data_IF_325331059760
#
_entry.id   IF_325331059760
#
_cell.length_a   1.000
_cell.length_b   1.000
_cell.length_c   1.000
_cell.angle_alpha   90.00
_cell.angle_beta   90.00
_cell.angle_gamma   90.00
#
_symmetry.space_group_name_H-M   'P 1'
#
loop_
_entity.id
_entity.type
_entity.pdbx_description
1 polymer ?
#
# COMPACT_ATOMS: atom_id res chain seq x y z
N UNK A 1 6.25 13.04 -10.72
CA UNK A 1 5.48 13.28 -11.37
C UNK A 1 4.15 14.23 -10.73
N UNK A 2 4.08 15.53 -10.85
CA UNK A 2 2.98 16.30 -10.60
C UNK A 2 2.10 16.84 -10.89
N UNK A 3 1.06 16.71 -10.88
CA UNK A 3 -0.40 16.72 -11.09
C UNK A 3 -1.54 17.32 -10.49
N UNK A 4 -1.80 18.85 -10.71
CA UNK A 4 -2.26 19.56 -9.60
C UNK A 4 -2.14 20.05 -8.25
N UNK A 5 -0.67 19.99 -8.13
CA UNK A 5 -0.48 19.98 -6.12
C UNK A 5 -0.70 18.54 -6.19
N UNK A 6 -0.88 17.63 -6.67
CA UNK A 6 -0.32 16.17 -6.15
C UNK A 6 1.50 15.78 -7.05
N UNK A 7 1.89 15.23 -5.72
CA UNK A 7 2.91 13.90 -6.42
C UNK A 7 3.13 13.16 -5.95
N UNK A 8 3.54 12.25 -7.48
CA UNK A 8 3.11 11.04 -7.32
C UNK A 8 4.42 10.45 -7.53
N UNK A 9 4.94 9.57 -7.05
CA UNK A 9 6.43 8.94 -6.92
C UNK A 9 6.00 7.27 -7.02
N UNK A 10 6.20 6.82 -8.40
CA UNK A 10 6.51 5.52 -8.71
C UNK A 10 7.86 4.71 -8.32
N UNK A 11 7.32 3.51 -7.53
CA UNK A 11 8.79 2.47 -7.56
C UNK A 11 8.71 1.24 -8.08
N UNK A 12 8.91 1.00 -8.39
CA UNK A 12 9.13 -1.03 -8.83
C UNK A 12 9.23 -1.64 -8.40
N UNK A 13 8.62 -2.61 -7.67
CA UNK A 13 8.81 -3.45 -6.50
C UNK A 13 8.33 -4.94 -6.54
N UNK A 14 9.19 -5.79 -5.90
CA UNK A 14 9.01 -7.55 -6.74
C UNK A 14 9.83 -8.03 -7.40
N UNK A 15 9.22 -9.35 -7.66
CA UNK A 15 10.15 -9.94 -8.99
C UNK A 15 8.70 -10.04 -9.92
N UNK A 16 7.63 -9.57 -9.69
CA UNK A 16 6.84 -9.33 -10.88
C UNK A 16 6.58 -7.95 -11.75
N UNK A 17 7.33 -6.98 -10.91
CA UNK A 17 7.66 -5.36 -11.92
C UNK A 17 6.44 -4.32 -11.63
N UNK A 18 5.71 -4.82 -9.86
CA UNK A 18 4.79 -3.89 -9.84
C UNK A 18 4.54 -2.72 -9.17
N UNK A 19 4.09 -2.06 -9.55
CA UNK A 19 4.33 -0.06 -9.45
C UNK A 19 3.34 -0.20 -8.19
N UNK A 20 4.54 0.44 -6.97
CA UNK A 20 3.81 1.10 -6.26
C UNK A 20 4.02 2.41 -5.89
N UNK A 21 3.36 3.48 -5.28
CA UNK A 21 3.12 4.73 -5.65
C UNK A 21 2.84 5.40 -3.96
N UNK A 22 3.70 6.76 -4.30
CA UNK A 22 3.82 7.46 -2.92
C UNK A 22 3.50 8.63 -3.27
N UNK A 23 1.99 8.97 -2.74
CA UNK A 23 1.07 10.08 -2.99
C UNK A 23 1.05 11.17 -1.85
N UNK A 24 1.42 12.51 -2.61
CA UNK A 24 1.49 13.70 -1.13
C UNK A 24 1.07 15.01 -1.97
N UNK A 25 0.43 15.46 -1.35
CA UNK A 25 0.30 17.19 -1.88
C UNK A 25 1.50 17.71 -1.59
N UNK A 26 2.08 18.62 -2.62
CA UNK A 26 3.21 19.31 -2.87
C UNK A 26 3.82 20.18 -1.61
N UNK A 27 3.05 20.74 -0.71
CA UNK A 27 3.51 21.24 0.71
C UNK A 27 2.89 20.66 1.40
N UNK A 28 2.71 19.90 1.49
CA UNK A 28 1.97 18.51 2.74
C UNK A 28 3.34 17.43 3.20
N UNK A 29 3.63 17.69 4.18
CA UNK A 29 4.48 16.45 5.32
C UNK A 29 3.97 14.84 5.06
N UNK A 30 1.95 14.79 5.07
CA UNK A 30 1.64 14.05 4.92
C UNK A 30 1.69 13.11 3.45
N UNK A 31 1.70 11.73 3.48
CA UNK A 31 1.52 11.15 2.53
C UNK A 31 0.55 9.60 2.48
N UNK A 32 0.24 8.88 1.27
CA UNK A 32 -0.24 7.39 1.57
C UNK A 32 0.37 6.83 0.51
N UNK A 33 0.64 5.30 0.77
CA UNK A 33 1.35 4.50 -0.02
C UNK A 33 0.14 4.07 -0.94
N UNK A 34 0.60 3.35 -2.26
CA UNK A 34 -0.63 2.76 -2.90
C UNK A 34 -0.03 1.20 -3.21
N UNK A 35 -0.47 0.07 -3.03
CA UNK A 35 -0.01 -1.38 -3.66
C UNK A 35 1.50 -1.22 -3.28
N UNK A 36 1.85 -1.30 -2.22
CA UNK A 36 3.23 -1.33 -1.18
C UNK A 36 3.29 -3.20 -1.64
N UNK A 37 3.90 -3.82 -2.78
CA UNK A 37 3.94 -4.95 -2.62
C UNK A 37 4.89 -5.90 -2.69
N UNK A 38 6.05 -5.71 -2.47
CA UNK A 38 7.08 -5.57 -1.80
C UNK A 38 7.93 -4.53 -1.18
N UNK A 39 9.61 -5.13 -0.50
CA UNK A 39 10.45 -4.09 0.23
C UNK A 39 9.38 -3.51 0.96
N UNK A 40 8.85 -3.35 1.91
CA UNK A 40 7.72 -2.72 2.69
C UNK A 40 9.33 -1.74 3.34
N UNK A 41 10.39 -2.32 4.05
CA UNK A 41 10.96 -1.78 4.22
C UNK A 41 11.91 -0.78 3.86
N UNK A 42 12.15 -0.77 3.07
CA UNK A 42 12.91 -0.08 2.00
C UNK A 42 11.58 1.46 1.57
N UNK A 43 10.61 1.05 1.22
CA UNK A 43 9.66 2.10 1.40
C UNK A 43 9.31 3.23 2.41
N UNK A 44 9.86 1.96 3.85
CA UNK A 44 9.35 3.11 4.84
C UNK A 44 11.09 3.60 5.71
N UNK A 45 12.07 3.54 4.86
CA UNK A 45 13.08 4.51 4.76
C UNK A 45 13.07 6.02 4.22
N UNK A 46 12.37 5.20 2.70
CA UNK A 46 12.08 6.35 2.32
C UNK A 46 11.33 7.33 2.93
N UNK A 47 10.07 7.00 3.46
CA UNK A 47 9.10 7.75 3.64
C UNK A 47 10.08 8.74 4.63
N UNK A 48 10.80 8.06 5.95
CA UNK A 48 11.28 8.79 6.76
C UNK A 48 12.64 9.28 6.31
N UNK A 49 13.49 8.95 5.23
CA UNK A 49 14.59 9.54 4.95
C UNK A 49 13.84 11.13 4.44
N UNK A 50 12.53 11.27 3.85
CA UNK A 50 11.65 12.34 3.30
C UNK A 50 11.28 13.12 4.11
N UNK A 51 10.92 12.57 5.68
CA UNK A 51 10.35 13.35 6.71
C UNK A 51 8.90 13.42 6.36
N UNK A 52 8.58 12.68 5.60
CA UNK A 52 6.79 12.30 5.55
C UNK A 52 6.05 11.72 6.58
N UNK A 53 4.77 12.16 6.83
CA UNK A 53 3.92 11.14 7.43
C UNK A 53 2.96 10.22 6.62
N UNK A 54 2.99 9.01 7.10
CA UNK A 54 2.49 8.11 6.41
C UNK A 54 0.89 7.81 7.47
N UNK A 55 -0.04 8.26 6.27
CA UNK A 55 -1.42 8.26 6.71
C UNK A 55 -1.89 6.62 6.46
N UNK A 56 -2.09 6.30 5.33
CA UNK A 56 -2.51 4.96 4.87
C UNK A 56 -1.89 4.40 3.71
N UNK A 57 -2.20 2.88 3.96
CA UNK A 57 -1.88 2.30 2.90
C UNK A 57 -3.34 1.69 2.10
N UNK A 58 -3.20 2.11 0.59
CA UNK A 58 -4.10 1.83 -0.25
C UNK A 58 -4.07 0.62 -1.13
N UNK A 59 -4.86 -0.33 -0.91
CA UNK A 59 -4.63 -1.48 -2.01
C UNK A 59 -5.77 -1.40 -3.22
N UNK A 60 -5.07 -1.78 -4.27
CA UNK A 60 -6.42 -1.74 -5.39
C UNK A 60 -6.64 -2.97 -5.75
N UNK A 61 -6.18 -3.64 -5.18
CA UNK A 61 -6.38 -4.79 -5.58
C UNK A 61 -6.23 -6.18 -3.86
N UNK A 62 -6.31 -7.66 -3.80
CA UNK A 62 -5.45 -8.12 -2.80
C UNK A 62 -4.67 -9.37 -3.79
N UNK A 63 -4.35 -9.72 -4.82
CA UNK A 63 -3.10 -10.01 -5.17
C UNK A 63 -1.78 -10.05 -4.47
N UNK A 64 -0.70 -11.44 -4.61
CA UNK A 64 0.06 -11.13 -3.53
C UNK A 64 1.51 -10.04 -4.18
N UNK A 65 1.07 -9.75 -5.21
CA UNK A 65 2.33 -8.71 -6.04
C UNK A 65 2.02 -7.28 -5.56
N UNK A 66 0.90 -7.09 -4.64
CA UNK A 66 0.33 -5.69 -4.88
C UNK A 66 0.17 -5.82 -3.10
N UNK A 67 0.58 -6.66 -2.35
CA UNK A 67 0.06 -6.98 -1.01
C UNK A 67 1.68 -7.37 0.05
N UNK A 68 2.32 -7.82 -0.36
CA UNK A 68 3.79 -8.84 0.27
C UNK A 68 4.43 -7.34 0.77
N UNK A 69 4.28 -6.18 0.54
CA UNK A 69 5.52 -5.45 1.64
C UNK A 69 4.48 -4.74 2.36
N UNK A 70 3.27 -4.84 2.69
CA UNK A 70 2.62 -3.94 3.22
C UNK A 70 2.62 -4.70 5.07
N UNK A 71 2.83 -5.59 5.34
CA UNK A 71 3.43 -6.19 6.68
C UNK A 71 4.64 -5.51 7.07
N UNK A 72 5.45 -5.27 6.41
CA UNK A 72 7.12 -4.78 6.74
C UNK A 72 6.58 -2.92 7.00
N UNK A 73 6.04 -2.64 6.16
CA UNK A 73 5.61 -1.52 6.08
C UNK A 73 4.68 -0.61 7.51
N UNK A 74 3.92 -1.58 7.48
CA UNK A 74 2.79 -1.41 8.88
C UNK A 74 4.24 -1.27 10.06
N UNK A 75 4.54 -2.71 10.06
CA UNK A 75 5.55 -2.79 11.09
C UNK A 75 6.54 -2.17 11.23
N UNK A 76 7.34 -0.90 10.24
CA UNK A 76 7.89 0.01 10.59
C UNK A 76 7.11 1.45 10.46
N UNK A 77 6.26 1.50 10.27
CA UNK A 77 5.57 3.22 10.34
C UNK A 77 4.12 2.83 10.80
N UNK A 78 3.62 3.69 11.49
CA UNK A 78 2.07 3.16 12.12
C UNK A 78 1.37 3.83 11.40
N UNK A 79 0.05 2.57 10.72
CA UNK A 79 -0.72 3.40 9.80
C UNK A 79 -2.07 2.82 9.47
N UNK A 80 -2.85 2.89 8.81
CA UNK A 80 -4.08 2.69 8.54
C UNK A 80 -3.82 1.63 7.35
N UNK A 81 -4.25 0.49 6.65
CA UNK A 81 -4.39 -0.11 5.66
C UNK A 81 -5.87 0.19 4.97
N UNK A 82 -6.19 0.33 4.43
CA UNK A 82 -7.18 0.88 3.24
C UNK A 82 -7.41 -0.27 1.77
N UNK A 83 -8.82 -0.56 1.71
CA UNK A 83 -9.51 -1.36 0.51
C UNK A 83 -10.47 -1.68 0.41
N UNK A 84 -11.36 -2.10 -0.65
CA UNK A 84 -12.43 -2.48 -1.21
C UNK A 84 -12.87 -3.78 -0.24
N UNK A 85 -13.96 -3.60 0.43
CA UNK A 85 -14.87 -4.55 0.78
C UNK A 85 -14.91 -5.87 -0.10
N UNK A 86 -14.99 -5.78 -1.33
CA UNK A 86 -15.12 -6.97 -2.44
C UNK A 86 -14.27 -7.64 -2.41
N UNK A 87 -12.63 -6.97 -1.74
CA UNK A 87 -11.23 -7.84 -1.80
C UNK A 87 -10.78 -8.47 -0.83
N UNK A 88 -12.00 -8.32 0.50
CA UNK A 88 -12.00 -9.04 1.99
C UNK A 88 -11.39 -10.77 1.70
N UNK A 89 -12.45 -11.37 0.82
CA UNK A 89 -12.05 -13.19 0.89
C UNK A 89 -10.82 -12.93 0.03
N UNK A 90 -9.86 -12.09 -0.89
CA UNK A 90 -8.35 -12.56 -1.51
C UNK A 90 -7.45 -12.16 -0.60
N UNK A 91 -7.83 -11.04 0.56
CA UNK A 91 -7.09 -10.54 1.39
C UNK A 91 -6.66 -11.41 2.32
N UNK A 92 -7.62 -12.21 3.16
CA UNK A 92 -7.84 -13.00 3.99
C UNK A 92 -7.22 -14.34 3.46
N UNK A 93 -7.27 -15.12 2.39
CA UNK A 93 -6.67 -16.03 1.92
C UNK A 93 -5.36 -16.23 1.18
N UNK A 94 -4.26 -16.83 1.20
CA UNK A 94 -3.24 -16.82 1.15
C UNK A 94 -3.02 -17.76 -0.67
N UNK A 95 -3.74 -18.66 -0.58
CA UNK A 95 -4.69 -19.18 -2.01
C UNK A 95 -5.28 -18.45 -2.65
N UNK A 96 -5.82 -17.77 -2.51
CA UNK A 96 -6.49 -17.04 -3.61
C UNK A 96 -5.97 -15.52 -4.26
N UNK A 97 -5.17 -15.18 -2.92
CA UNK A 97 -4.34 -14.13 -3.92
C UNK A 97 -2.93 -14.48 -4.07
N UNK A 98 -2.42 -16.17 -4.15
CA UNK A 98 -1.34 -16.74 -4.88
C UNK A 98 -0.30 -16.27 -3.65
N UNK A 99 -0.15 -15.72 -2.90
CA UNK A 99 0.81 -15.71 -1.80
C UNK A 99 1.38 -16.83 -1.54
N UNK A 100 0.57 -18.33 -1.00
CA UNK A 100 1.17 -18.79 -1.07
C UNK A 100 2.12 -19.89 -1.37
N UNK A 101 2.21 -19.56 -2.78
CA UNK A 101 2.12 -20.35 -4.08
C UNK A 101 3.99 -19.72 -4.02
N UNK A 102 4.26 -18.39 -3.23
CA UNK A 102 5.56 -17.72 -3.62
C UNK A 102 6.63 -17.20 -2.44
N UNK A 103 6.06 -18.91 -0.93
CA UNK A 103 7.23 -18.79 -0.44
C UNK A 103 6.85 -18.28 0.92
N UNK A 104 6.71 -16.86 0.53
CA UNK A 104 5.56 -15.44 1.51
C UNK A 104 4.24 -15.65 1.63
N UNK A 105 3.16 -16.46 2.10
CA UNK A 105 2.40 -16.60 2.16
C UNK A 105 1.66 -15.12 2.94
N UNK A 106 0.59 -14.37 2.53
CA UNK A 106 0.48 -13.56 3.24
C UNK A 106 -0.93 -13.08 3.35
N UNK A 107 -1.49 -13.12 4.58
CA UNK A 107 -3.53 -12.98 4.91
C UNK A 107 -3.04 -11.17 5.36
N UNK A 108 -4.07 -10.57 5.27
CA UNK A 108 -4.42 -9.01 5.45
C UNK A 108 -5.62 -9.01 6.11
N UNK A 109 -6.10 -8.22 7.17
CA UNK A 109 -7.13 -7.42 7.31
C UNK A 109 -6.62 -6.11 7.09
N UNK A 110 -7.81 -5.35 6.40
CA UNK A 110 -7.94 -3.84 6.21
C UNK A 110 -8.57 -2.70 7.48
N UNK A 111 -7.74 -1.70 7.57
CA UNK A 111 -8.29 -1.50 8.99
C UNK A 111 -9.47 -0.95 8.76
N UNK A 112 -9.86 -0.12 7.44
CA UNK A 112 -10.98 0.54 6.70
C UNK A 112 -11.39 -0.46 5.26
N UNK A 113 -12.54 -0.50 5.81
CA UNK A 113 -12.86 -1.52 4.41
C UNK A 113 -14.01 -0.12 3.52
N UNK A 114 -13.61 -0.05 2.60
CA UNK A 114 -14.13 1.05 1.74
C UNK A 114 -15.44 -0.23 0.41
N UNK A 115 -16.45 0.90 0.37
CA UNK A 115 -17.58 0.82 -0.58
C UNK A 115 -17.39 1.30 -2.28
N UNK A 116 -17.47 0.78 -3.35
CA UNK A 116 -17.82 1.28 -4.19
C UNK A 116 -18.22 2.60 -4.68
N UNK A 117 -17.91 3.49 -4.72
CA UNK A 117 -18.11 4.57 -5.03
C UNK A 117 -17.81 5.80 -3.50
N UNK A 118 -17.51 5.29 -2.36
CA UNK A 118 -17.48 6.19 -0.94
C UNK A 118 -16.05 6.80 -1.75
N UNK A 119 -16.51 7.89 -0.92
CA UNK A 119 -15.07 8.69 -0.32
C UNK A 119 -14.75 8.94 0.72
N UNK A 120 -13.19 9.28 0.86
CA UNK A 120 -12.55 9.46 1.78
C UNK A 120 -11.83 10.00 1.58
N UNK A 121 -10.65 10.92 3.03
CA UNK A 121 -9.44 11.43 2.87
C UNK A 121 -8.70 11.29 3.00
N UNK A 122 -7.04 11.55 2.78
CA UNK A 122 -6.11 10.58 3.30
C UNK A 122 -4.92 11.87 2.62
N UNK A 123 -3.84 12.05 3.73
CA UNK A 123 -2.98 12.78 3.70
C UNK A 123 -2.91 14.38 3.72
#
# INVERSE_FOLDING_TARGET
MEINGLIIESVVVGSVGTNCYIVHKKDSEHCFVVDPGDSGDKIANYIRDQKMILDHILLTHGHFDHIQGVRDLKNAIRCEICALDVEKELLLDARMNVSAMTGRPEELEADIWLHDGQQFESA
#
